data_IF_234871370444
#
_entry.id   IF_234871370444
#
_cell.length_a   1.000
_cell.length_b   1.000
_cell.length_c   1.000
_cell.angle_alpha   90.00
_cell.angle_beta   90.00
_cell.angle_gamma   90.00
#
_symmetry.space_group_name_H-M   'P 1'
#
loop_
_entity.id
_entity.type
_entity.pdbx_description
1 polymer ?
#
# COMPACT_ATOMS: atom_id res chain seq x y z
N UNK A 1 -6.31 -7.09 -9.53
CA UNK A 1 -5.06 -6.19 -9.35
C UNK A 1 -5.74 -4.87 -10.06
N UNK A 2 -5.83 -4.03 -9.18
CA UNK A 2 -6.38 -2.29 -9.84
C UNK A 2 -5.85 -1.57 -8.31
N UNK A 3 -4.43 -2.25 -7.97
CA UNK A 3 -3.53 -1.28 -7.12
C UNK A 3 -2.81 -0.46 -8.34
N UNK A 4 -2.44 0.47 -7.35
CA UNK A 4 -1.65 1.26 -7.82
C UNK A 4 -0.10 3.14 -6.85
N UNK A 5 0.47 3.32 -7.75
CA UNK A 5 1.00 4.01 -6.98
C UNK A 5 1.12 5.21 -7.55
N UNK A 6 1.16 6.30 -7.21
CA UNK A 6 1.14 7.70 -7.46
C UNK A 6 2.19 8.17 -6.94
N UNK A 7 3.28 9.35 -7.75
CA UNK A 7 4.62 10.28 -7.52
C UNK A 7 3.86 11.26 -7.50
N UNK A 8 4.20 12.54 -6.62
CA UNK A 8 3.58 13.49 -6.66
C UNK A 8 5.18 14.57 -6.23
N UNK A 9 4.79 16.19 -6.64
CA UNK A 9 5.73 16.76 -6.77
C UNK A 9 5.35 18.27 -6.20
N UNK A 10 5.44 18.93 -5.43
CA UNK A 10 4.55 20.15 -5.48
C UNK A 10 5.43 21.31 -6.48
N UNK A 11 4.39 22.12 -7.28
CA UNK A 11 4.66 22.75 -8.40
C UNK A 11 6.35 23.79 -7.69
N UNK A 12 6.50 24.24 -6.31
CA UNK A 12 7.74 24.52 -5.70
C UNK A 12 8.38 24.00 -5.58
N UNK A 13 8.71 22.34 -6.29
CA UNK A 13 9.49 21.45 -5.81
C UNK A 13 10.12 21.17 -4.49
N UNK A 14 9.25 22.27 -3.62
CA UNK A 14 10.29 21.81 -2.03
C UNK A 14 9.76 20.32 -1.41
N UNK A 15 8.29 19.78 -1.22
CA UNK A 15 8.03 18.51 -1.33
C UNK A 15 8.17 17.60 -1.97
N UNK A 16 8.05 16.32 -1.89
CA UNK A 16 7.98 15.16 -2.79
C UNK A 16 7.06 14.38 -1.90
N UNK A 17 6.16 13.72 -2.54
CA UNK A 17 4.85 12.55 -2.03
C UNK A 17 4.98 11.49 -2.83
N UNK A 18 4.46 10.21 -2.23
CA UNK A 18 3.88 9.14 -2.60
C UNK A 18 2.83 8.66 -2.06
N UNK A 19 1.86 8.36 -2.40
CA UNK A 19 0.54 7.56 -2.49
C UNK A 19 0.26 6.38 -3.14
N UNK A 20 -0.12 5.45 -2.45
CA UNK A 20 -0.63 4.20 -2.99
C UNK A 20 -1.56 3.57 -2.49
N UNK A 21 -2.57 2.99 -3.09
CA UNK A 21 -3.62 1.90 -2.95
C UNK A 21 -2.88 0.21 -3.42
N UNK A 22 -2.83 -0.25 -1.92
CA UNK A 22 -1.90 -1.77 -2.09
C UNK A 22 -3.65 -2.61 -1.56
N UNK A 23 -4.60 -2.81 -1.71
CA UNK A 23 -5.74 -3.94 -1.38
C UNK A 23 -5.81 -4.76 -2.24
N UNK A 24 -5.24 -5.20 -2.78
CA UNK A 24 -5.32 -5.97 -3.66
C UNK A 24 -4.50 -6.72 -3.19
N UNK A 25 -3.03 -6.25 -2.82
CA UNK A 25 -1.29 -7.10 -2.69
C UNK A 25 -1.22 -7.54 -1.09
N UNK A 26 -1.77 -6.63 -0.19
CA UNK A 26 -2.21 -6.89 1.35
C UNK A 26 -3.18 -8.07 0.99
N UNK A 27 -3.86 -7.98 0.22
CA UNK A 27 -4.76 -9.38 0.50
C UNK A 27 -4.86 -10.73 -0.01
N UNK A 28 -4.17 -10.69 -0.97
CA UNK A 28 -3.25 -11.68 -1.56
C UNK A 28 -2.27 -12.32 -0.60
N UNK A 29 -1.43 -11.14 -0.26
CA UNK A 29 -0.44 -12.03 1.11
C UNK A 29 -1.16 -12.32 2.19
N UNK A 30 -2.15 -11.89 2.57
CA UNK A 30 -3.12 -12.77 3.47
C UNK A 30 -3.38 -13.89 3.38
N UNK A 31 -3.54 -14.25 2.08
CA UNK A 31 -3.83 -15.60 1.60
C UNK A 31 -2.81 -16.35 1.34
N UNK A 32 -1.73 -16.36 1.34
CA UNK A 32 -0.81 -17.03 0.94
C UNK A 32 -0.24 -17.37 2.05
N UNK A 33 -0.32 -15.98 3.29
CA UNK A 33 0.19 -16.65 4.93
C UNK A 33 -0.53 -17.01 5.57
N UNK A 34 -1.88 -17.14 5.68
CA UNK A 34 -3.13 -16.92 6.38
C UNK A 34 -3.18 -16.00 7.64
N UNK A 35 -2.85 -15.09 7.49
CA UNK A 35 -2.55 -14.43 8.34
C UNK A 35 -3.85 -13.84 9.41
N UNK A 36 -3.90 -14.07 10.36
CA UNK A 36 -5.20 -13.51 11.12
C UNK A 36 -5.32 -12.00 11.01
N UNK A 37 -6.49 -11.49 11.69
CA UNK A 37 -6.51 -10.21 11.39
C UNK A 37 -5.65 -8.71 11.92
N UNK A 38 -5.00 -8.99 13.32
CA UNK A 38 -3.90 -8.37 13.57
C UNK A 38 -2.86 -8.34 12.64
N UNK A 39 -2.66 -9.63 12.49
CA UNK A 39 -1.16 -9.34 11.75
C UNK A 39 -1.60 -9.35 10.05
N UNK A 40 -2.45 -9.20 9.77
CA UNK A 40 -2.87 -8.63 8.33
C UNK A 40 -2.60 -7.05 8.74
N UNK A 41 -3.41 -6.33 9.61
CA UNK A 41 -3.09 -4.95 9.31
C UNK A 41 -1.75 -4.76 9.89
N UNK A 42 -0.75 -5.85 10.54
CA UNK A 42 0.41 -5.23 10.59
C UNK A 42 0.92 -5.55 9.17
N UNK A 43 0.64 -6.27 8.48
CA UNK A 43 1.44 -6.80 7.17
C UNK A 43 1.18 -6.06 5.63
N UNK A 44 0.34 -5.12 5.94
CA UNK A 44 -0.96 -4.23 5.40
C UNK A 44 -0.02 -2.91 5.63
N UNK A 45 0.78 -2.58 6.40
CA UNK A 45 1.12 -0.96 6.94
C UNK A 45 2.50 -0.39 6.15
#
# INVERSE_FOLDING_TARGET
>A
MTDYLVRIITENENVRALACVTTDLADEARRRHGTLPTASAALGR
#
